data_IF_791279509938
#
_entry.id   IF_791279509938
#
_cell.length_a   1.000
_cell.length_b   1.000
_cell.length_c   1.000
_cell.angle_alpha   90.00
_cell.angle_beta   90.00
_cell.angle_gamma   90.00
#
_symmetry.space_group_name_H-M   'P 1'
#
loop_
_entity.id
_entity.type
_entity.pdbx_description
1 polymer ?
#
# COMPACT_ATOMS: atom_id res chain seq x y z
N UNK A 1 30.60 18.20 7.11
CA UNK A 1 29.56 18.42 6.13
C UNK A 1 30.51 18.25 4.76
N UNK A 2 31.21 17.59 4.35
CA UNK A 2 32.18 16.81 3.23
C UNK A 2 31.51 16.12 3.17
N UNK A 3 31.33 15.09 3.75
CA UNK A 3 31.15 13.48 4.30
C UNK A 3 29.66 13.45 3.91
N UNK A 4 28.54 14.21 3.41
CA UNK A 4 27.13 14.21 2.82
C UNK A 4 27.05 14.47 1.52
N UNK A 5 27.72 15.78 0.99
CA UNK A 5 27.75 15.70 -0.33
C UNK A 5 28.28 14.89 -0.99
N UNK A 6 29.67 14.07 -0.46
CA UNK A 6 29.84 13.02 -1.41
C UNK A 6 29.22 12.12 -1.70
N UNK A 7 28.64 11.98 -0.43
CA UNK A 7 27.18 10.42 -0.62
C UNK A 7 26.05 10.83 -1.86
N UNK A 8 25.81 11.87 -1.44
CA UNK A 8 25.11 12.28 -2.50
C UNK A 8 25.20 12.78 -4.14
N UNK A 9 26.76 13.20 -4.04
CA UNK A 9 26.99 12.74 -5.65
C UNK A 9 27.53 11.36 -6.13
N UNK A 10 27.95 10.47 -5.35
CA UNK A 10 27.96 9.18 -5.64
C UNK A 10 26.97 8.48 -5.51
N UNK A 11 25.84 8.65 -5.36
CA UNK A 11 24.10 8.16 -5.24
C UNK A 11 23.70 9.08 -7.22
N UNK A 12 23.99 10.61 -7.06
CA UNK A 12 23.67 10.76 -8.62
C UNK A 12 24.28 10.50 -9.64
N UNK A 13 25.80 10.13 -9.45
CA UNK A 13 26.71 9.45 -9.98
C UNK A 13 26.58 8.53 -10.67
N UNK A 14 25.69 7.28 -9.74
CA UNK A 14 25.47 5.71 -9.93
C UNK A 14 24.33 6.16 -10.93
N UNK A 15 23.12 7.11 -10.17
CA UNK A 15 22.01 7.21 -10.86
C UNK A 15 22.12 7.31 -12.66
N UNK A 16 23.20 8.43 -12.53
CA UNK A 16 23.59 8.87 -13.93
C UNK A 16 24.42 7.83 -14.71
N UNK A 17 25.16 6.80 -13.57
CA UNK A 17 25.69 6.07 -15.13
C UNK A 17 24.98 4.88 -15.19
N UNK A 18 23.90 4.57 -14.32
CA UNK A 18 22.73 3.64 -14.58
C UNK A 18 21.96 4.19 -15.95
N UNK A 19 21.54 5.33 -16.17
CA UNK A 19 20.97 6.31 -17.10
C UNK A 19 21.58 6.12 -18.45
N UNK A 20 23.30 6.35 -18.37
CA UNK A 20 23.96 5.94 -19.53
C UNK A 20 24.06 4.61 -20.32
N UNK A 21 23.89 3.91 -18.89
CA UNK A 21 24.04 2.51 -19.55
C UNK A 21 22.67 1.76 -20.61
N UNK A 22 21.62 2.68 -19.79
CA UNK A 22 20.56 2.24 -20.89
C UNK A 22 20.41 2.85 -22.03
N UNK A 23 20.92 3.91 -22.34
CA UNK A 23 21.01 4.65 -23.21
C UNK A 23 22.38 3.79 -24.60
N UNK A 24 23.19 3.38 -23.81
CA UNK A 24 23.94 2.54 -24.74
C UNK A 24 23.52 0.93 -25.00
N UNK A 25 22.83 0.62 -24.40
CA UNK A 25 21.92 -0.84 -24.96
C UNK A 25 20.65 -0.38 -25.99
N UNK A 26 20.30 0.93 -26.00
CA UNK A 26 19.63 1.57 -27.45
C UNK A 26 20.34 1.57 -28.42
N UNK A 27 21.32 2.19 -28.10
CA UNK A 27 22.02 2.04 -29.65
C UNK A 27 22.49 1.20 -30.13
N UNK A 28 22.72 0.15 -29.70
CA UNK A 28 24.03 -0.84 -30.95
C UNK A 28 23.19 -2.17 -31.68
N UNK A 29 21.46 -2.17 -30.82
CA UNK A 29 20.99 -3.36 -31.62
C UNK A 29 20.20 -3.01 -32.53
N UNK A 30 19.07 -1.57 -31.83
CA UNK A 30 17.87 -1.69 -32.82
C UNK A 30 17.56 -1.52 -34.38
N UNK A 31 18.54 -0.83 -35.37
CA UNK A 31 17.67 -0.69 -36.43
C UNK A 31 17.56 -1.67 -37.01
N UNK A 32 18.23 -2.84 -37.16
CA UNK A 32 17.63 -4.32 -38.05
C UNK A 32 16.77 -5.28 -37.92
N UNK A 33 16.14 -4.87 -36.76
CA UNK A 33 14.83 -5.29 -35.77
C UNK A 33 13.44 -4.76 -36.45
N UNK A 34 13.53 -3.72 -36.40
CA UNK A 34 12.22 -2.32 -36.14
C UNK A 34 11.73 -2.09 -37.57
N UNK A 35 12.46 -3.25 -38.51
CA UNK A 35 11.61 -2.95 -39.77
C UNK A 35 10.86 -3.72 -40.32
N UNK A 36 10.41 -5.19 -39.34
CA UNK A 36 9.71 -5.71 -40.03
C UNK A 36 8.51 -6.23 -39.33
N UNK A 37 9.17 -5.79 -37.49
CA UNK A 37 7.94 -5.79 -36.79
C UNK A 37 6.89 -4.68 -36.71
N UNK A 38 7.42 -3.45 -37.61
CA UNK A 38 6.60 -2.48 -37.57
C UNK A 38 5.01 -2.86 -38.56
N UNK A 39 4.72 -3.95 -39.04
CA UNK A 39 3.66 -4.56 -39.82
C UNK A 39 2.38 -4.67 -39.23
N UNK A 40 2.62 -5.47 -38.48
CA UNK A 40 1.89 -6.38 -37.23
C UNK A 40 0.98 -5.72 -35.81
N UNK A 41 2.03 -5.00 -35.40
CA UNK A 41 2.27 -4.26 -34.50
C UNK A 41 1.25 -2.70 -34.39
N UNK A 42 0.94 -2.36 -36.00
CA UNK A 42 0.40 -1.56 -35.80
C UNK A 42 -0.68 -1.59 -35.95
N UNK A 43 -1.64 -1.81 -35.43
CA UNK A 43 -3.21 -2.40 -35.15
C UNK A 43 -3.35 -1.64 -33.52
N UNK A 44 -3.87 -0.44 -33.35
CA UNK A 44 -4.18 0.20 -31.95
C UNK A 44 -4.39 -0.92 -31.17
N UNK A 45 -5.79 -1.49 -31.59
CA UNK A 45 -5.72 -2.53 -30.67
C UNK A 45 -4.72 -3.94 -30.12
N UNK A 46 -3.74 -4.04 -30.91
CA UNK A 46 -3.06 -5.60 -30.57
C UNK A 46 -2.08 -4.73 -29.50
N UNK A 47 -1.76 -3.32 -29.94
CA UNK A 47 -0.77 -2.23 -29.37
C UNK A 47 -1.73 -2.51 -27.60
N UNK A 48 -3.06 -1.65 -27.77
CA UNK A 48 -3.56 -2.04 -25.98
C UNK A 48 -3.57 -3.19 -25.58
N UNK A 49 -3.79 -4.28 -26.25
CA UNK A 49 -3.99 -5.82 -25.46
C UNK A 49 -2.79 -5.61 -24.81
N UNK A 50 -1.72 -6.08 -25.57
CA UNK A 50 -0.42 -6.32 -24.96
C UNK A 50 0.13 -4.96 -24.34
N UNK A 51 -0.01 -4.05 -24.35
CA UNK A 51 0.49 -3.51 -23.19
C UNK A 51 -0.21 -3.51 -21.56
N UNK A 52 -1.92 -4.18 -21.83
CA UNK A 52 -2.66 -4.58 -20.49
C UNK A 52 -1.74 -5.32 -20.04
N UNK A 53 -1.60 -6.47 -21.25
CA UNK A 53 -1.17 -7.70 -20.36
C UNK A 53 0.57 -7.20 -19.93
N UNK A 54 1.57 -6.40 -20.35
CA UNK A 54 2.52 -6.26 -19.84
C UNK A 54 2.59 -5.43 -18.54
N UNK A 55 1.39 -4.10 -18.18
CA UNK A 55 0.88 -3.87 -17.11
C UNK A 55 0.53 -4.85 -16.42
N UNK A 56 -0.24 -5.43 -16.20
CA UNK A 56 -0.99 -6.52 -15.55
C UNK A 56 0.37 -7.45 -14.99
N UNK A 57 1.45 -7.96 -15.96
CA UNK A 57 2.39 -8.49 -15.46
C UNK A 57 3.48 -7.93 -14.72
N UNK A 58 3.84 -6.24 -14.58
CA UNK A 58 4.47 -5.47 -13.92
C UNK A 58 3.96 -5.21 -12.53
N UNK A 59 2.29 -5.11 -12.52
CA UNK A 59 1.43 -5.52 -11.48
C UNK A 59 2.19 -6.73 -10.46
N UNK A 60 1.75 -7.73 -11.01
CA UNK A 60 2.37 -9.15 -10.58
C UNK A 60 3.99 -9.27 -9.80
N UNK A 61 4.49 -8.05 -10.44
CA UNK A 61 5.90 -8.32 -10.31
C UNK A 61 6.06 -7.20 -8.41
N UNK A 62 5.03 -6.41 -8.69
CA UNK A 62 5.07 -5.16 -7.63
C UNK A 62 4.79 -5.93 -6.25
N UNK A 63 3.07 -7.49 -6.89
CA UNK A 63 2.40 -7.36 -5.72
C UNK A 63 3.71 -8.70 -4.83
N UNK A 64 4.63 -9.20 -5.97
CA UNK A 64 4.87 -10.34 -5.17
C UNK A 64 6.47 -9.87 -4.39
N UNK A 65 6.67 -8.51 -5.03
CA UNK A 65 8.17 -7.37 -4.18
C UNK A 65 7.09 -7.02 -2.99
N UNK A 66 6.28 -6.80 -2.86
CA UNK A 66 5.69 -6.52 -1.64
C UNK A 66 5.34 -6.86 -0.75
N UNK A 67 4.38 -8.53 -0.89
CA UNK A 67 4.25 -9.32 -0.02
C UNK A 67 5.17 -10.02 0.44
N UNK A 68 5.96 -10.70 -0.52
CA UNK A 68 6.92 -11.47 -0.11
C UNK A 68 7.96 -10.61 0.20
N UNK A 69 8.17 -10.11 0.36
CA UNK A 69 9.48 -9.27 0.73
C UNK A 69 9.76 -8.49 1.27
N UNK A 70 8.79 -7.30 1.10
CA UNK A 70 8.93 -5.55 1.49
C UNK A 70 7.83 -6.20 2.81
N UNK A 71 6.76 -6.20 2.98
CA UNK A 71 6.11 -6.66 4.01
C UNK A 71 6.49 -6.99 4.95
N UNK A 72 7.45 -8.49 4.91
CA UNK A 72 7.62 -9.36 5.96
C UNK A 72 8.98 -8.26 6.96
N UNK A 73 9.68 -7.64 5.38
CA UNK A 73 10.93 -6.93 5.87
C UNK A 73 10.76 -6.11 7.38
N UNK A 74 9.54 -5.25 6.82
CA UNK A 74 8.71 -3.87 7.84
C UNK A 74 8.30 -4.81 8.81
N UNK A 75 7.51 -6.02 9.00
CA UNK A 75 7.28 -6.66 10.11
C UNK A 75 8.59 -7.11 11.32
N UNK A 76 9.69 -7.77 10.37
CA UNK A 76 10.61 -7.78 11.24
C UNK A 76 11.30 -6.68 12.02
N UNK A 77 11.49 -5.60 11.15
CA UNK A 77 11.71 -4.65 11.89
C UNK A 77 10.53 -4.20 13.24
N UNK A 78 9.52 -4.06 13.02
CA UNK A 78 8.06 -3.95 14.26
C UNK A 78 8.34 -4.77 15.09
N UNK A 79 8.61 -6.10 15.37
CA UNK A 79 8.75 -7.30 16.06
C UNK A 79 10.38 -6.99 17.05
N UNK A 80 11.19 -6.34 16.11
CA UNK A 80 12.31 -6.04 16.90
C UNK A 80 12.08 -4.43 17.58
N UNK A 81 11.40 -4.03 17.43
CA UNK A 81 10.65 -2.39 17.89
C UNK A 81 9.90 -2.64 19.08
N UNK A 82 9.22 -3.97 18.93
CA UNK A 82 8.08 -4.33 20.26
C UNK A 82 7.12 -2.85 19.59
N UNK A 83 6.52 -2.99 18.70
CA UNK A 83 5.78 -2.44 18.24
C UNK A 83 3.98 -2.74 18.36
N UNK A 84 3.30 -2.18 19.14
CA UNK A 84 1.82 -2.59 19.15
C UNK A 84 1.12 -2.78 17.54
N UNK A 85 0.53 -4.05 17.46
CA UNK A 85 -0.30 -4.31 16.11
C UNK A 85 -1.34 -3.12 15.63
N UNK A 86 -2.06 -2.81 16.69
CA UNK A 86 -2.71 -1.53 15.45
C UNK A 86 -1.67 -0.42 15.44
N UNK A 87 -1.26 -0.25 15.92
CA UNK A 87 0.38 0.93 15.43
C UNK A 87 1.17 0.16 14.17
N UNK A 88 1.54 -0.68 14.41
CA UNK A 88 2.07 -1.40 13.22
C UNK A 88 1.41 -1.34 11.60
N UNK A 89 0.03 -1.73 12.16
CA UNK A 89 -1.08 -1.46 10.96
C UNK A 89 -0.85 -0.33 10.43
N UNK A 90 -1.26 0.63 11.20
CA UNK A 90 -1.82 1.86 10.93
C UNK A 90 -0.08 2.87 10.30
N UNK A 91 1.36 1.80 10.40
CA UNK A 91 2.49 2.97 10.23
C UNK A 91 3.11 2.45 9.40
N UNK A 92 3.86 1.20 9.87
CA UNK A 92 4.49 0.76 9.08
C UNK A 92 4.41 -0.39 7.85
N UNK A 93 3.54 -1.29 8.67
CA UNK A 93 2.73 -2.31 7.20
C UNK A 93 1.83 -1.50 6.58
N UNK A 94 1.30 0.00 6.73
CA UNK A 94 0.94 0.64 5.77
C UNK A 94 1.29 1.71 4.89
N UNK A 95 2.75 1.90 5.31
CA UNK A 95 3.97 2.56 4.51
C UNK A 95 4.56 1.09 3.36
N UNK A 96 4.50 -0.20 4.16
CA UNK A 96 5.28 -1.38 2.76
C UNK A 96 3.99 -1.08 1.89
N UNK A 97 2.59 -1.49 2.34
CA UNK A 97 1.63 -1.53 1.34
C UNK A 97 1.66 -0.46 0.01
N UNK A 98 1.56 1.17 0.72
CA UNK A 98 2.02 2.25 0.13
C UNK A 98 2.72 2.42 -1.02
N UNK A 99 4.37 1.96 -0.15
CA UNK A 99 5.51 2.16 -1.07
C UNK A 99 5.29 1.94 -2.49
N UNK A 100 4.34 1.37 -3.32
CA UNK A 100 4.22 1.31 -4.56
C UNK A 100 3.38 2.84 -5.52
N UNK A 101 2.72 3.14 -4.69
CA UNK A 101 2.04 4.73 -4.96
C UNK A 101 3.51 5.77 -4.71
N UNK A 102 3.81 5.67 -3.04
CA UNK A 102 5.05 6.53 -3.54
C UNK A 102 5.56 6.77 -4.45
N UNK A 103 6.34 5.74 -4.80
CA UNK A 103 7.25 5.32 -5.14
C UNK A 103 6.80 5.90 -7.02
N UNK A 104 5.76 5.23 -7.31
CA UNK A 104 4.97 6.08 -8.61
C UNK A 104 4.74 7.44 -8.69
N UNK A 105 4.10 7.90 -7.74
CA UNK A 105 4.04 9.12 -7.59
C UNK A 105 5.54 10.12 -8.10
N UNK A 106 6.52 9.50 -7.06
CA UNK A 106 7.65 10.04 -6.99
C UNK A 106 8.51 10.12 -8.12
N UNK A 107 8.87 9.36 -9.36
CA UNK A 107 8.85 9.14 -10.62
C UNK A 107 7.85 10.28 -11.49
N UNK A 108 6.68 9.53 -11.23
CA UNK A 108 6.08 11.03 -12.04
C UNK A 108 6.00 12.07 -12.19
N UNK A 109 6.56 12.48 -10.89
CA UNK A 109 7.07 13.99 -10.01
C UNK A 109 8.52 13.90 -10.57
N UNK A 110 9.34 13.36 -10.68
CA UNK A 110 10.58 13.17 -11.04
C UNK A 110 11.07 13.35 -12.65
N UNK A 111 10.04 12.90 -13.66
CA UNK A 111 9.50 13.19 -15.12
C UNK A 111 9.26 13.97 -15.23
N UNK A 112 9.23 15.52 -14.48
CA UNK A 112 8.69 16.63 -14.79
C UNK A 112 7.49 16.67 -15.81
N UNK A 113 6.48 15.71 -16.12
CA UNK A 113 5.89 15.58 -17.52
C UNK A 113 4.20 15.97 -16.12
N UNK A 114 3.36 17.37 -16.74
CA UNK A 114 2.32 17.41 -16.67
C UNK A 114 1.53 16.02 -16.35
N UNK A 115 0.85 15.27 -17.19
CA UNK A 115 0.50 13.93 -17.53
C UNK A 115 0.80 13.00 -16.65
N UNK A 116 2.05 12.60 -16.19
CA UNK A 116 2.37 11.94 -14.99
C UNK A 116 1.95 12.04 -13.90
N UNK A 117 1.86 13.38 -13.20
CA UNK A 117 1.67 14.08 -11.92
C UNK A 117 -0.10 13.58 -12.28
N UNK A 118 -1.16 14.13 -12.77
CA UNK A 118 -1.97 14.29 -13.03
C UNK A 118 -2.26 12.64 -13.13
N UNK A 119 -2.01 12.04 -13.35
CA UNK A 119 -2.65 10.51 -13.43
C UNK A 119 -2.11 9.58 -12.35
N UNK A 120 -1.19 10.17 -11.75
CA UNK A 120 -0.61 9.74 -9.97
C UNK A 120 -1.46 10.39 -9.30
N UNK A 121 -1.82 11.27 -9.64
CA UNK A 121 -2.79 12.12 -7.89
C UNK A 121 -4.11 11.54 -8.82
N UNK A 122 -4.60 11.18 -9.64
CA UNK A 122 -6.11 10.66 -9.90
C UNK A 122 -6.26 9.37 -9.74
N UNK A 123 -4.29 8.58 -9.33
CA UNK A 123 -4.69 7.24 -9.33
C UNK A 123 -4.79 7.47 -6.87
N UNK A 124 -4.17 8.31 -6.54
CA UNK A 124 -4.61 8.02 -5.32
C UNK A 124 -6.17 8.24 -5.03
N UNK A 125 -6.97 9.04 -5.59
CA UNK A 125 -8.25 9.20 -5.59
C UNK A 125 -8.65 7.85 -5.50
N UNK A 126 -8.49 7.20 -6.60
CA UNK A 126 -9.03 5.45 -7.26
C UNK A 126 -8.79 4.92 -6.27
N UNK A 127 -7.22 4.81 -5.92
CA UNK A 127 -6.95 4.21 -5.00
C UNK A 127 -8.35 4.07 -3.18
N UNK A 128 -8.30 5.74 -3.19
CA UNK A 128 -9.33 5.74 -1.75
C UNK A 128 -10.34 4.96 -2.02
N UNK A 129 -11.28 4.87 -3.90
CA UNK A 129 -12.34 4.66 -3.46
C UNK A 129 -12.44 2.74 -3.62
N UNK A 130 -11.35 2.23 -3.85
CA UNK A 130 -10.80 1.02 -3.88
C UNK A 130 -10.92 0.65 -2.68
N UNK A 131 -10.03 1.35 -1.74
CA UNK A 131 -9.60 0.85 0.01
C UNK A 131 -11.03 1.01 1.32
N UNK A 132 -11.99 2.16 0.54
CA UNK A 132 -12.71 2.30 1.19
C UNK A 132 -14.06 1.23 0.86
N UNK A 133 -14.11 0.67 -0.44
CA UNK A 133 -15.36 0.01 -0.67
C UNK A 133 -15.28 -1.23 -0.66
N UNK A 134 -13.80 -1.92 -1.53
CA UNK A 134 -13.67 -3.21 -2.15
C UNK A 134 -12.82 -3.87 -0.87
N UNK A 135 -11.71 -3.63 -0.32
CA UNK A 135 -11.18 -3.80 0.53
C UNK A 135 -11.39 -4.68 1.81
N UNK A 136 -12.27 -3.69 2.96
CA UNK A 136 -13.28 -3.86 3.26
C UNK A 136 -14.53 -5.04 3.51
N UNK A 137 -15.14 -5.03 2.34
CA UNK A 137 -15.99 -5.96 1.23
C UNK A 137 -15.47 -7.27 1.30
N UNK A 138 -14.34 -7.31 0.92
CA UNK A 138 -13.33 -8.51 0.65
C UNK A 138 -13.03 -8.93 1.98
N UNK A 139 -12.52 -8.21 2.88
CA UNK A 139 -12.40 -8.90 4.54
C UNK A 139 -13.27 -9.22 5.01
N UNK A 140 -14.67 -8.77 4.79
CA UNK A 140 -15.38 -9.44 5.73
C UNK A 140 -15.92 -10.81 5.35
N UNK A 141 -15.69 -10.58 3.65
CA UNK A 141 -16.04 -12.31 2.57
C UNK A 141 -15.30 -13.45 3.47
N UNK A 142 -13.81 -13.06 4.08
CA UNK A 142 -13.12 -14.20 3.73
C UNK A 142 -12.54 -14.36 5.04
N UNK A 143 -12.92 -12.97 6.02
CA UNK A 143 -13.24 -13.96 7.72
C UNK A 143 -13.84 -14.63 7.84
N UNK A 144 -13.34 -15.36 9.01
CA UNK A 144 -14.24 -17.16 9.37
C UNK A 144 -14.92 -16.59 10.64
N UNK A 145 -14.63 -15.16 11.17
CA UNK A 145 -16.20 -15.33 12.53
C UNK A 145 -15.86 -13.89 12.49
N UNK A 146 -16.79 -13.22 12.70
CA UNK A 146 -17.48 -11.97 12.93
C UNK A 146 -16.02 -10.67 13.67
N UNK A 147 -15.90 -9.97 12.67
CA UNK A 147 -14.73 -9.22 12.81
C UNK A 147 -15.06 -7.99 14.00
N UNK A 148 -14.22 -8.00 15.27
CA UNK A 148 -14.59 -6.83 15.63
C UNK A 148 -13.92 -5.69 15.75
N UNK A 149 -14.29 -4.47 15.56
CA UNK A 149 -13.66 -3.22 14.87
C UNK A 149 -13.49 -2.57 16.73
N UNK A 150 -12.47 -1.94 16.83
CA UNK A 150 -12.54 -0.68 18.02
C UNK A 150 -12.87 0.21 17.29
N UNK A 151 -13.47 1.07 18.38
CA UNK A 151 -13.86 2.43 17.01
C UNK A 151 -12.96 3.96 17.38
N UNK A 152 -12.01 4.03 18.60
CA UNK A 152 -11.12 4.97 18.67
C UNK A 152 -10.01 4.72 17.74
N UNK A 153 -9.78 3.92 16.83
CA UNK A 153 -8.74 3.97 15.98
C UNK A 153 -9.24 4.04 14.27
N UNK A 154 -10.44 3.79 14.40
CA UNK A 154 -10.60 4.27 13.05
C UNK A 154 -11.39 5.45 12.98
N UNK A 155 -11.87 6.14 14.05
CA UNK A 155 -12.42 7.48 14.30
C UNK A 155 -10.66 8.74 14.06
N UNK A 156 -9.55 7.80 14.56
CA UNK A 156 -8.70 8.59 14.54
C UNK A 156 -7.98 9.15 13.29
N UNK A 157 -7.86 7.80 12.49
CA UNK A 157 -7.52 7.60 10.96
C UNK A 157 -7.96 8.29 10.33
N UNK A 158 -9.05 8.06 10.18
CA UNK A 158 -10.71 8.75 9.56
C UNK A 158 -10.31 10.09 9.48
N UNK A 159 -10.30 10.39 10.71
CA UNK A 159 -10.28 12.23 11.35
C UNK A 159 -9.07 12.08 10.26
N UNK A 160 -7.76 12.29 10.67
CA UNK A 160 -6.51 12.50 9.68
C UNK A 160 -6.61 12.31 8.39
N UNK A 161 -7.18 11.38 7.83
CA UNK A 161 -7.69 10.83 6.25
C UNK A 161 -8.37 12.18 5.91
N UNK A 162 -8.95 12.47 6.61
CA UNK A 162 -9.73 13.38 6.18
C UNK A 162 -9.20 14.96 6.19
N UNK A 163 -8.49 15.41 7.19
CA UNK A 163 -7.99 16.25 7.30
C UNK A 163 -6.52 16.71 6.03
N UNK A 164 -6.22 15.65 5.62
CA UNK A 164 -5.01 15.22 4.43
C UNK A 164 -5.86 15.73 3.52
N UNK A 165 -6.56 14.63 2.91
CA UNK A 165 -7.61 15.08 1.66
C UNK A 165 -7.75 16.36 1.50
N UNK A 166 -8.07 17.23 2.85
CA UNK A 166 -8.64 18.44 2.77
C UNK A 166 -7.61 19.29 2.52
N UNK A 167 -6.49 19.15 2.72
CA UNK A 167 -5.13 19.54 2.48
C UNK A 167 -4.79 19.73 1.51
N UNK A 168 -4.70 18.38 0.81
CA UNK A 168 -4.46 18.18 -0.16
C UNK A 168 -5.60 18.98 -1.58
N UNK A 169 -6.82 19.12 -1.46
CA UNK A 169 -7.83 19.86 -2.24
C UNK A 169 -7.30 21.30 -2.23
N UNK A 170 -7.16 22.11 -1.13
CA UNK A 170 -6.82 23.20 -0.67
C UNK A 170 -5.10 23.81 -1.33
N UNK A 171 -4.10 22.83 -1.10
CA UNK A 171 -2.98 22.85 -2.30
C UNK A 171 -3.72 23.00 -3.75
N UNK A 172 -4.05 22.06 -4.17
CA UNK A 172 -4.75 22.11 -5.72
C UNK A 172 -5.06 22.90 -6.10
N UNK A 173 -6.58 23.81 -5.04
CA UNK A 173 -7.17 25.00 -5.94
C UNK A 173 -6.24 26.06 -6.72
N UNK A 174 -5.17 26.42 -6.53
CA UNK A 174 -4.56 27.21 -7.28
C UNK A 174 -3.75 26.67 -8.56
N UNK A 175 -3.79 25.30 -8.67
CA UNK A 175 -3.26 24.67 -9.46
C UNK A 175 -2.01 24.70 -9.85
N UNK A 176 -1.04 25.39 -8.36
CA UNK A 176 0.32 25.61 -8.13
C UNK A 176 0.99 25.29 -6.83
N UNK A 177 2.44 24.49 -6.89
CA UNK A 177 2.45 23.61 -5.44
C UNK A 177 3.73 24.39 -5.06
N UNK A 178 3.78 25.02 -4.19
CA UNK A 178 5.23 25.39 -3.86
C UNK A 178 5.84 24.70 -2.19
N UNK A 179 6.94 25.02 -2.12
CA UNK A 179 7.40 24.12 -0.99
C UNK A 179 7.05 24.18 0.02
N UNK A 180 6.30 25.38 0.39
CA UNK A 180 5.51 25.64 1.68
C UNK A 180 4.42 24.71 2.24
N UNK A 181 3.61 24.37 0.78
CA UNK A 181 2.69 23.59 0.41
C UNK A 181 2.71 22.53 0.69
N UNK A 182 3.49 21.45 -0.37
CA UNK A 182 4.00 19.99 -0.27
C UNK A 182 4.55 20.24 0.92
N UNK A 183 5.31 20.58 1.96
CA UNK A 183 5.89 20.84 3.32
C UNK A 183 4.66 20.48 4.20
N UNK A 184 3.86 21.21 4.03
CA UNK A 184 2.18 21.29 4.94
C UNK A 184 2.11 19.69 4.85
N UNK A 185 1.64 18.86 3.84
CA UNK A 185 1.20 17.33 3.74
C UNK A 185 2.42 16.79 4.44
N UNK A 186 3.53 16.94 4.35
CA UNK A 186 4.59 16.22 5.17
C UNK A 186 4.56 16.60 6.86
N UNK A 187 4.56 17.44 7.16
CA UNK A 187 3.65 18.30 8.02
C UNK A 187 2.55 17.19 9.16
N UNK A 188 1.18 16.91 8.24
CA UNK A 188 0.18 16.18 8.60
C UNK A 188 0.82 15.11 8.92
N UNK A 189 1.73 14.43 7.66
CA UNK A 189 1.61 12.93 8.70
C UNK A 189 2.81 12.76 9.54
N UNK A 190 3.76 13.59 9.85
CA UNK A 190 4.75 13.85 10.81
C UNK A 190 3.74 13.77 12.65
N UNK A 191 2.50 14.73 12.42
CA UNK A 191 1.28 14.72 13.27
C UNK A 191 0.75 13.58 13.64
N UNK A 192 0.16 12.96 12.28
CA UNK A 192 -0.36 11.53 12.16
C UNK A 192 0.89 10.36 12.96
N UNK A 193 2.02 10.69 12.92
CA UNK A 193 2.74 9.86 13.04
C UNK A 193 3.25 10.02 15.16
N UNK A 194 2.71 11.32 15.17
CA UNK A 194 2.86 11.96 16.69
C UNK A 194 1.58 11.44 17.27
N UNK A 195 0.38 11.32 17.07
CA UNK A 195 -0.88 10.72 17.30
C UNK A 195 -0.75 9.37 17.17
N UNK A 196 -0.30 8.78 16.99
CA UNK A 196 -0.20 7.09 16.93
C UNK A 196 0.88 7.10 18.13
N UNK A 197 2.27 7.44 17.90
CA UNK A 197 2.93 7.02 19.38
C UNK A 197 3.16 7.39 20.56
N UNK A 198 3.15 9.06 20.18
CA UNK A 198 3.39 9.74 21.41
C UNK A 198 2.29 8.55 22.78
N UNK A 199 1.24 8.42 22.51
CA UNK A 199 0.72 8.03 23.55
C UNK A 199 1.22 6.12 24.01
N UNK A 200 1.84 6.08 22.85
CA UNK A 200 2.67 4.63 23.18
C UNK A 200 3.83 4.57 23.73
N UNK A 201 4.38 5.91 23.84
CA UNK A 201 5.46 5.87 24.46
C UNK A 201 5.19 6.78 26.27
N UNK A 202 3.99 7.46 26.01
CA UNK A 202 3.95 8.20 27.15
C UNK A 202 2.91 7.04 28.35
N UNK A 203 2.53 5.52 27.75
CA UNK A 203 1.96 4.85 28.83
C UNK A 203 3.14 4.21 29.34
N UNK A 204 2.58 4.03 31.05
CA UNK A 204 3.89 3.67 31.84
C UNK A 204 3.96 2.28 31.76
N UNK A 205 5.04 1.61 31.82
CA UNK A 205 5.04 0.03 31.17
C UNK A 205 4.17 -0.89 32.42
N UNK A 206 2.89 -1.22 32.45
CA UNK A 206 2.79 -1.71 33.30
C UNK A 206 2.80 -2.51 33.91
N UNK A 207 3.42 -3.36 34.90
CA UNK A 207 4.27 -4.84 35.44
C UNK A 207 2.77 -5.87 35.31
N UNK A 208 1.70 -5.44 35.74
CA UNK A 208 0.87 -6.62 35.90
C UNK A 208 -0.32 -6.71 34.63
N UNK A 209 0.08 -5.95 33.90
CA UNK A 209 -0.78 -5.87 32.09
C UNK A 209 0.25 -7.14 31.41
N UNK A 210 -0.72 -8.32 31.65
CA UNK A 210 0.15 -9.45 30.81
C UNK A 210 0.10 -8.72 29.58
N UNK A 211 1.33 -8.32 28.70
CA UNK A 211 1.65 -8.24 27.49
C UNK A 211 0.52 -8.51 26.90
N UNK A 212 -0.23 -7.66 26.51
CA UNK A 212 -0.88 -7.27 24.79
C UNK A 212 0.21 -7.46 23.77
N UNK A 213 1.57 -7.06 24.04
CA UNK A 213 2.88 -7.08 23.43
C UNK A 213 3.20 -8.53 23.35
N UNK A 214 1.99 -9.27 22.86
CA UNK A 214 3.24 -10.61 22.80
C UNK A 214 3.24 -11.31 24.24
N UNK A 215 2.60 -11.93 24.41
CA UNK A 215 2.49 -13.29 25.35
C UNK A 215 1.96 -14.25 24.18
N UNK A 216 2.60 -15.14 23.43
CA UNK A 216 1.90 -16.39 22.88
C UNK A 216 0.99 -17.14 23.80
N UNK A 217 -0.25 -17.68 23.34
CA UNK A 217 -1.09 -18.56 23.74
C UNK A 217 -1.12 -19.30 25.22
N UNK A 218 -0.70 -18.76 26.34
CA UNK A 218 -0.40 -19.24 27.66
C UNK A 218 -1.97 -19.28 28.28
N UNK A 219 -2.68 -17.66 28.00
CA UNK A 219 -4.19 -17.91 28.62
C UNK A 219 -5.06 -18.29 28.27
N UNK A 220 -5.19 -18.98 26.61
CA UNK A 220 -6.22 -19.51 25.98
C UNK A 220 -6.13 -21.05 26.25
N UNK A 221 -5.31 -22.01 27.39
CA UNK A 221 -5.11 -22.88 27.56
C UNK A 221 -6.43 -23.23 29.38
N UNK A 222 -6.25 -22.22 29.53
CA UNK A 222 -7.36 -22.68 30.98
C UNK A 222 -8.91 -22.66 30.52
N UNK A 223 -9.22 -21.45 29.99
CA UNK A 223 -10.59 -21.66 29.02
C UNK A 223 -10.66 -22.89 28.39
N UNK A 224 -10.37 -23.24 27.31
CA UNK A 224 -10.01 -25.02 26.75
C UNK A 224 -10.40 -25.79 27.51
N UNK A 225 -9.31 -25.76 28.99
CA UNK A 225 -9.19 -26.88 30.13
C UNK A 225 -10.57 -27.38 30.57
N UNK A 226 -11.42 -26.90 30.14
CA UNK A 226 -13.05 -26.58 30.75
C UNK A 226 -13.93 -27.40 29.52
N UNK A 227 -13.63 -27.24 28.54
CA UNK A 227 -14.82 -28.47 27.17
C UNK A 227 -14.44 -29.09 26.73
N UNK A 228 -14.73 -30.80 27.46
CA UNK A 228 -14.37 -31.61 27.07
C UNK A 228 -14.73 -32.21 26.04
N UNK A 229 -15.37 -31.63 25.46
CA UNK A 229 -15.92 -32.61 24.09
C UNK A 229 -15.99 -31.79 22.45
N UNK A 230 -14.75 -31.45 21.70
CA UNK A 230 -15.17 -31.35 19.79
C UNK A 230 -13.56 -31.51 19.33
N UNK A 231 -13.75 -33.13 19.14
CA UNK A 231 -12.43 -33.50 18.46
C UNK A 231 -11.81 -32.85 17.39
N UNK A 232 -12.62 -31.79 16.87
CA UNK A 232 -12.14 -31.08 15.50
C UNK A 232 -11.22 -30.14 15.64
N UNK A 233 -10.91 -29.74 16.69
CA UNK A 233 -10.05 -28.80 16.67
C UNK A 233 -8.30 -29.19 17.04
N UNK A 234 -8.10 -29.20 16.64
CA UNK A 234 -5.98 -30.23 17.04
C UNK A 234 -5.64 -29.98 15.68
N UNK A 235 -4.64 -28.86 15.81
CA UNK A 235 -3.16 -28.90 14.79
C UNK A 235 -2.81 -27.17 14.50
N UNK A 236 -2.55 -26.30 15.24
CA UNK A 236 -1.38 -25.78 14.86
C UNK A 236 -1.07 -24.48 15.65
N UNK A 237 0.15 -25.38 17.05
CA UNK A 237 0.62 -24.28 17.46
C UNK A 237 1.68 -23.38 16.83
N UNK A 238 1.82 -22.15 17.44
CA UNK A 238 3.65 -21.35 17.09
C UNK A 238 3.64 -20.70 15.59
N UNK A 239 2.61 -19.85 14.98
CA UNK A 239 2.80 -18.78 14.02
C UNK A 239 2.93 -17.42 14.64
N UNK A 240 3.97 -16.86 14.26
CA UNK A 240 4.10 -15.19 14.74
C UNK A 240 3.75 -14.80 13.26
N UNK A 241 3.79 -13.40 13.14
CA UNK A 241 3.29 -12.53 11.49
C UNK A 241 3.51 -13.04 10.57
N UNK A 242 4.78 -13.46 9.93
CA UNK A 242 4.92 -14.26 9.38
C UNK A 242 4.84 -15.80 9.06
N UNK A 243 3.70 -16.25 9.68
CA UNK A 243 3.43 -17.85 9.69
C UNK A 243 1.78 -17.94 9.03
N UNK A 244 1.70 -17.06 8.05
CA UNK A 244 0.31 -17.21 7.30
C UNK A 244 0.49 -17.58 5.74
N UNK A 245 1.24 -18.85 5.78
CA UNK A 245 0.93 -19.78 5.14
C UNK A 245 -0.13 -20.78 4.95
N UNK A 246 -0.99 -20.08 4.09
CA UNK A 246 -2.54 -21.18 4.15
C UNK A 246 -2.49 -22.64 4.66
N UNK A 247 -3.01 -22.45 5.71
CA UNK A 247 -3.72 -23.55 5.91
C UNK A 247 -4.60 -23.56 5.04
N UNK A 248 -4.85 -24.88 4.80
CA UNK A 248 -5.27 -25.48 3.74
C UNK A 248 -6.56 -25.73 4.23
N UNK A 249 -7.85 -24.80 3.71
CA UNK A 249 -9.20 -24.64 4.32
C UNK A 249 -9.86 -24.04 3.94
N UNK A 250 -9.88 -24.05 2.75
CA UNK A 250 -11.36 -23.44 1.52
C UNK A 250 -11.00 -24.13 0.36
N UNK A 251 -11.76 -25.50 -0.13
CA UNK A 251 -11.69 -25.59 -1.24
C UNK A 251 -12.31 -24.43 -2.32
N UNK A 252 -11.15 -24.41 -2.69
CA UNK A 252 -11.11 -23.10 -3.98
C UNK A 252 -12.44 -23.95 -5.40
N UNK A 253 -13.15 -23.46 -5.83
CA UNK A 253 -13.83 -23.60 -6.21
C UNK A 253 -13.24 -24.41 -7.75
N UNK A 254 -13.13 -25.42 -8.27
CA UNK A 254 -12.30 -26.08 -9.35
C UNK A 254 -12.69 -25.13 -10.48
N UNK A 255 -13.21 -24.09 -11.05
CA UNK A 255 -12.52 -23.47 -12.20
C UNK A 255 -11.98 -22.23 -11.86
N UNK A 256 -10.96 -21.69 -10.71
CA UNK A 256 -10.09 -21.24 -10.46
C UNK A 256 -9.20 -21.72 -10.64
N UNK A 257 -8.73 -23.16 -10.88
CA UNK A 257 -7.38 -24.00 -10.75
C UNK A 257 -6.71 -23.43 -11.73
N UNK A 258 -7.51 -23.62 -13.04
CA UNK A 258 -6.73 -23.54 -14.49
C UNK A 258 -5.64 -21.65 -14.74
N UNK A 259 -6.70 -20.99 -13.56
CA UNK A 259 -6.05 -19.65 -13.49
C UNK A 259 -4.92 -19.47 -12.52
N UNK A 260 -5.12 -20.21 -11.62
CA UNK A 260 -3.94 -20.11 -10.45
C UNK A 260 -2.69 -20.63 -11.22
N UNK A 261 -2.65 -21.67 -11.77
CA UNK A 261 -1.34 -22.44 -12.81
C UNK A 261 -0.96 -21.48 -13.89
N UNK A 262 -1.85 -20.32 -14.03
CA UNK A 262 -1.15 -19.51 -15.64
C UNK A 262 -0.66 -18.60 -14.68
N UNK A 263 -1.10 -17.74 -13.22
CA UNK A 263 -0.67 -16.84 -12.61
C UNK A 263 0.66 -17.33 -12.06
N UNK A 264 0.80 -18.98 -11.85
CA UNK A 264 1.75 -19.43 -11.02
C UNK A 264 2.60 -19.48 -12.48
N UNK A 265 2.92 -19.80 -13.26
CA UNK A 265 3.98 -20.10 -14.38
C UNK A 265 4.17 -18.62 -15.04
N UNK A 266 3.39 -17.65 -14.97
CA UNK A 266 3.86 -16.09 -14.91
C UNK A 266 4.35 -15.59 -14.17
N UNK A 267 4.46 -15.90 -12.51
CA UNK A 267 4.92 -15.26 -11.81
C UNK A 267 6.51 -16.00 -11.27
N UNK A 268 6.76 -17.16 -12.07
CA UNK A 268 7.93 -17.74 -11.65
C UNK A 268 9.10 -16.90 -12.20
N UNK A 269 9.21 -16.29 -13.39
CA UNK A 269 10.12 -15.48 -13.69
C UNK A 269 10.83 -14.56 -12.66
N UNK A 270 10.01 -13.71 -12.03
CA UNK A 270 9.94 -12.65 -10.96
C UNK A 270 10.18 -13.90 -9.54
N UNK A 271 9.54 -15.08 -9.27
CA UNK A 271 10.46 -15.23 -8.13
C UNK A 271 11.66 -15.44 -7.92
N UNK A 272 11.79 -16.50 -9.22
CA UNK A 272 13.57 -16.78 -9.84
C UNK A 272 14.13 -15.88 -9.71
N UNK A 273 14.20 -14.30 -9.95
CA UNK A 273 14.77 -13.39 -9.84
C UNK A 273 15.48 -12.70 -8.53
N UNK A 274 14.00 -12.36 -7.72
CA UNK A 274 13.73 -12.24 -6.74
C UNK A 274 14.04 -13.05 -5.39
N UNK A 275 14.15 -14.64 -5.82
CA UNK A 275 15.20 -15.39 -4.93
C UNK A 275 16.73 -15.29 -4.96
N UNK A 276 17.25 -14.72 -6.25
CA UNK A 276 18.44 -14.93 -6.65
C UNK A 276 19.28 -13.57 -5.56
N UNK A 277 18.80 -12.45 -5.64
CA UNK A 277 19.00 -10.92 -5.58
C UNK A 277 18.67 -10.26 -4.30
N UNK A 278 17.48 -11.17 -3.76
CA UNK A 278 16.23 -10.44 -1.91
C UNK A 278 16.53 -11.74 -1.13
N UNK A 279 16.95 -11.31 -0.31
CA UNK A 279 17.57 -12.88 0.89
C UNK A 279 15.95 -12.80 1.92
N UNK A 280 15.48 -14.29 1.72
CA UNK A 280 14.24 -13.76 2.50
C UNK A 280 14.44 -13.66 3.57
N UNK A 281 13.15 -12.77 4.16
CA UNK A 281 12.97 -12.22 6.09
C UNK A 281 12.27 -13.49 6.43
N UNK A 282 11.59 -14.32 6.07
CA UNK A 282 10.65 -15.19 6.77
C UNK A 282 10.58 -16.06 7.90
N UNK A 283 9.98 -15.91 9.00
CA UNK A 283 10.09 -16.85 10.54
C UNK A 283 10.77 -17.36 10.76
N UNK A 284 11.08 -18.22 10.10
CA UNK A 284 12.09 -19.53 9.33
C UNK A 284 13.52 -19.77 8.56
N UNK A 285 13.05 -18.72 8.17
CA UNK A 285 14.28 -18.04 7.58
C UNK A 285 15.76 -18.14 7.84
N UNK A 286 17.36 -18.25 8.08
CA UNK A 286 18.43 -18.52 8.33
C UNK A 286 18.94 -16.81 8.27
N UNK A 287 18.38 -16.35 7.32
CA UNK A 287 18.69 -14.92 6.61
C UNK A 287 17.89 -13.98 7.26
N UNK A 288 16.94 -13.88 8.20
CA UNK A 288 15.76 -12.64 8.71
C UNK A 288 16.89 -11.79 9.22
N UNK A 289 18.06 -12.50 9.69
CA UNK A 289 18.91 -10.86 10.26
C UNK A 289 19.43 -10.13 9.15
N UNK A 290 19.13 -10.21 7.77
CA UNK A 290 19.75 -9.06 6.76
C UNK A 290 18.36 -8.38 6.32
N UNK A 291 17.29 -8.45 7.25
CA UNK A 291 16.16 -7.52 6.84
C UNK A 291 16.41 -6.03 5.93
N UNK A 292 17.07 -5.08 6.81
CA UNK A 292 17.73 -3.75 6.42
C UNK A 292 17.92 -3.66 4.84
N UNK A 293 18.52 -5.20 4.38
CA UNK A 293 18.97 -4.87 3.35
C UNK A 293 17.75 -5.31 2.02
N UNK A 294 17.73 -6.53 2.31
CA UNK A 294 15.86 -6.99 1.55
C UNK A 294 14.78 -5.54 1.86
N UNK A 295 14.87 -4.73 2.90
CA UNK A 295 14.19 -3.63 2.85
C UNK A 295 14.65 -2.92 1.67
N UNK A 296 16.12 -2.31 1.55
CA UNK A 296 16.46 -1.81 0.35
C UNK A 296 16.66 -1.79 -1.03
N UNK A 297 16.89 -3.25 -0.84
CA UNK A 297 16.87 -3.44 -2.02
C UNK A 297 14.92 -3.74 -2.87
N UNK A 298 14.16 -4.36 -1.93
CA UNK A 298 12.81 -4.42 -2.23
C UNK A 298 12.65 -2.92 -3.10
N UNK A 299 12.76 -1.96 -1.74
CA UNK A 299 12.06 -0.35 -2.40
C UNK A 299 12.31 -0.02 -3.84
N UNK A 300 13.99 -0.73 -3.91
CA UNK A 300 14.32 -0.21 -5.44
C UNK A 300 13.74 -0.88 -6.74
N UNK A 301 13.44 -2.65 -6.66
CA UNK A 301 12.69 -2.99 -7.45
C UNK A 301 11.25 -2.37 -6.98
N UNK A 302 10.68 -1.99 -6.33
CA UNK A 302 9.26 -1.33 -6.29
C UNK A 302 9.83 -0.22 -7.43
N UNK A 303 10.52 0.65 -6.97
CA UNK A 303 11.02 1.75 -7.87
C UNK A 303 11.19 1.52 -9.00
N UNK A 304 11.29 1.12 -9.39
CA UNK A 304 12.23 0.12 -11.08
C UNK A 304 10.94 -0.23 -11.74
N UNK A 305 9.92 -1.29 -10.81
CA UNK A 305 8.65 -1.44 -11.72
C UNK A 305 7.48 -0.37 -11.51
N UNK A 306 7.92 0.43 -10.62
CA UNK A 306 6.81 1.65 -10.77
C UNK A 306 6.92 2.36 -11.72
N UNK A 307 8.28 2.51 -12.27
CA UNK A 307 8.28 3.59 -13.54
C UNK A 307 8.28 2.91 -14.89
N UNK A 308 7.98 1.25 -14.70
CA UNK A 308 7.24 0.37 -16.22
C UNK A 308 6.67 0.40 -16.10
N UNK A 309 5.46 0.51 -14.86
CA UNK A 309 4.34 0.40 -14.80
C UNK A 309 3.16 1.81 -15.76
N UNK A 310 4.11 3.32 -14.62
CA UNK A 310 3.96 4.41 -15.41
C UNK A 310 3.98 4.67 -16.49
N UNK A 311 5.10 3.78 -17.50
CA UNK A 311 5.45 3.87 -18.91
C UNK A 311 4.21 3.03 -19.95
N UNK A 312 4.49 1.78 -19.35
CA UNK A 312 3.11 1.06 -19.70
C UNK A 312 1.64 2.04 -19.81
N UNK A 313 1.32 2.47 -18.54
CA UNK A 313 0.22 3.42 -18.77
C UNK A 313 0.13 4.11 -19.37
N UNK A 314 0.79 5.14 -20.10
CA UNK A 314 0.90 6.13 -20.82
C UNK A 314 0.58 5.87 -22.06
N UNK A 315 1.24 4.09 -22.78
CA UNK A 315 1.13 3.80 -23.60
C UNK A 315 -0.52 3.51 -24.27
N UNK A 316 -0.62 2.67 -22.93
CA UNK A 316 -2.32 2.05 -23.05
C UNK A 316 -3.03 3.54 -23.09
N UNK A 317 -2.80 4.84 -22.74
CA UNK A 317 -3.74 6.09 -22.41
C UNK A 317 -3.92 6.58 -24.04
N UNK A 318 -2.87 6.32 -24.89
CA UNK A 318 -2.24 6.63 -26.28
C UNK A 318 -3.48 5.64 -26.86
N UNK A 319 -2.97 4.66 -26.67
CA UNK A 319 -3.57 3.51 -27.20
C UNK A 319 -5.68 3.03 -27.25
N UNK A 320 -5.80 3.44 -26.23
CA UNK A 320 -7.20 3.45 -26.27
C UNK A 320 -7.90 4.36 -26.03
N UNK A 321 -7.08 6.09 -26.17
CA UNK A 321 -7.93 7.51 -26.52
C UNK A 321 -8.70 7.55 -25.11
N UNK A 322 -7.82 7.09 -23.70
CA UNK A 322 -8.40 7.63 -22.84
C UNK A 322 -7.44 8.73 -22.27
N UNK A 323 -8.62 9.37 -21.10
CA UNK A 323 -7.77 10.64 -20.57
C UNK A 323 -6.90 10.12 -19.59
N UNK A 324 -5.69 10.49 -19.06
CA UNK A 324 -4.56 10.28 -18.47
C UNK A 324 -5.06 10.18 -17.19
N UNK A 325 -6.40 11.15 -16.44
CA UNK A 325 -6.61 10.83 -15.29
C UNK A 325 -7.36 9.66 -15.30
N UNK A 326 -8.94 8.87 -16.63
CA UNK A 326 -9.66 8.04 -16.33
C UNK A 326 -8.88 6.69 -16.10
N UNK A 327 -7.58 6.68 -17.00
CA UNK A 327 -6.52 5.54 -16.45
C UNK A 327 -6.10 5.52 -15.30
N UNK A 328 -5.58 6.68 -14.58
CA UNK A 328 -4.96 6.85 -13.74
C UNK A 328 -6.29 6.02 -12.18
N UNK A 329 -7.33 6.91 -12.40
CA UNK A 329 -8.12 6.39 -11.35
C UNK A 329 -8.51 4.77 -11.40
N UNK A 330 -8.31 4.54 -12.72
CA UNK A 330 -9.00 3.13 -12.63
C UNK A 330 -7.70 2.13 -12.75
N UNK A 331 -7.02 1.76 -13.69
CA UNK A 331 -5.83 0.60 -14.29
C UNK A 331 -4.29 1.59 -12.77
N UNK A 332 -4.48 2.31 -12.85
CA UNK A 332 -2.82 2.55 -12.06
C UNK A 332 -3.45 2.19 -10.47
N UNK A 333 -4.66 2.63 -10.28
CA UNK A 333 -5.43 2.58 -8.36
C UNK A 333 -6.01 1.22 -8.21
N UNK A 334 -6.11 0.02 -9.40
CA UNK A 334 -6.34 -1.29 -9.15
C UNK A 334 -5.30 -2.08 -8.92
N UNK A 335 -3.99 -1.92 -9.50
CA UNK A 335 -3.13 -2.14 -9.68
C UNK A 335 -2.08 -1.90 -9.01
N UNK A 336 -2.32 -0.84 -8.21
CA UNK A 336 -1.28 -0.31 -7.32
C UNK A 336 -2.14 -0.90 -5.54
N UNK A 337 -3.17 -1.39 -5.37
CA UNK A 337 -4.27 -1.40 -4.74
C UNK A 337 -4.11 -3.30 -4.05
N UNK A 338 -3.57 -4.14 -5.31
CA UNK A 338 -2.83 -5.18 -4.98
C UNK A 338 -2.29 -5.90 -3.34
N UNK A 339 -1.11 -5.13 -3.26
CA UNK A 339 -0.39 -5.40 -1.83
C UNK A 339 -1.23 -5.26 -0.57
N UNK A 340 -1.97 -4.25 -0.83
CA UNK A 340 -3.10 -3.21 0.38
C UNK A 340 -4.01 -4.67 0.48
N UNK A 341 -4.82 -4.60 -0.69
CA UNK A 341 -6.06 -5.43 -0.50
C UNK A 341 -4.94 -7.22 -0.24
N UNK A 342 -4.01 -7.82 -0.72
CA UNK A 342 -3.41 -8.97 0.28
C UNK A 342 -3.38 -8.31 1.32
N UNK A 343 -2.32 -7.41 1.65
CA UNK A 343 -1.93 -7.36 3.44
C UNK A 343 -3.47 -7.21 4.38
N UNK A 344 -4.45 -6.58 4.10
CA UNK A 344 -5.28 -6.11 4.54
C UNK A 344 -6.50 -7.63 4.89
N UNK A 345 -6.89 -8.49 3.75
CA UNK A 345 -7.10 -9.98 3.83
C UNK A 345 -6.67 -10.95 4.55
N UNK A 346 -4.96 -10.55 4.60
CA UNK A 346 -4.70 -11.54 5.40
C UNK A 346 -4.57 -11.66 6.75
N UNK A 347 -4.33 -10.33 7.46
CA UNK A 347 -4.99 -9.65 8.73
C UNK A 347 -6.07 -10.17 8.98
N UNK A 348 -7.17 -9.91 8.38
CA UNK A 348 -8.49 -10.46 8.39
C UNK A 348 -8.66 -11.74 8.88
N UNK A 349 -8.33 -12.44 7.76
CA UNK A 349 -7.96 -13.80 7.65
C UNK A 349 -7.77 -14.80 9.21
N UNK A 350 -6.27 -13.89 9.58
CA UNK A 350 -6.12 -14.15 11.04
C UNK A 350 -6.81 -13.55 12.09
N UNK A 351 -7.95 -12.84 11.79
CA UNK A 351 -9.11 -12.38 12.98
C UNK A 351 -8.43 -10.91 13.42
N UNK A 352 -7.37 -10.60 13.01
CA UNK A 352 -6.56 -9.17 13.36
C UNK A 352 -7.32 -7.67 12.64
N UNK A 353 -8.79 -7.64 12.85
CA UNK A 353 -9.81 -6.96 12.19
C UNK A 353 -9.24 -5.20 12.49
N UNK A 354 -8.94 -5.01 13.37
CA UNK A 354 -8.59 -3.47 13.61
C UNK A 354 -7.08 -3.17 12.95
N UNK A 355 -6.28 -4.13 12.91
CA UNK A 355 -4.72 -4.12 11.84
C UNK A 355 -4.93 -4.01 10.52
N UNK A 356 -6.47 -4.72 9.85
CA UNK A 356 -6.46 -4.74 8.68
C UNK A 356 -7.16 -3.23 8.23
N UNK A 357 -8.20 -3.27 9.05
CA UNK A 357 -8.93 -1.60 8.60
C UNK A 357 -7.48 -0.43 8.79
N UNK A 358 -7.20 -0.62 10.12
CA UNK A 358 -5.81 0.66 10.24
C UNK A 358 -4.89 0.41 8.93
N UNK A 359 -4.41 -0.31 8.80
CA UNK A 359 -3.84 -0.84 7.36
C UNK A 359 -4.45 -0.04 6.10
N UNK A 360 -5.80 -0.71 5.70
CA UNK A 360 -6.23 -0.14 4.76
C UNK A 360 -6.55 1.85 4.65
N UNK A 361 -6.77 2.31 5.65
CA UNK A 361 -7.06 3.61 6.14
C UNK A 361 -5.57 4.25 6.28
N UNK A 362 -4.67 4.01 6.60
CA UNK A 362 -3.50 4.16 6.91
C UNK A 362 -2.50 4.71 5.87
N UNK A 363 -2.84 3.19 5.01
CA UNK A 363 -1.63 3.10 3.61
C UNK A 363 -2.59 4.78 2.28
N UNK A 364 -3.88 5.05 2.55
CA UNK A 364 -4.37 6.02 2.37
C UNK A 364 -3.97 7.41 2.73
N UNK A 365 -3.87 7.82 3.94
CA UNK A 365 -3.32 8.85 4.81
C UNK A 365 -1.64 8.82 4.08
N UNK A 366 -0.60 7.74 3.86
CA UNK A 366 0.27 7.84 3.33
C UNK A 366 0.20 8.31 2.45
N UNK A 367 -0.38 7.81 1.02
CA UNK A 367 -0.62 8.23 0.01
C UNK A 367 -0.65 9.37 -0.52
N UNK A 368 -1.57 9.97 0.57
CA UNK A 368 -1.87 11.39 0.16
C UNK A 368 -0.89 12.35 0.60
N UNK A 369 -0.58 11.79 1.83
CA UNK A 369 0.73 13.01 2.55
C UNK A 369 1.95 12.94 2.26
N UNK A 370 2.35 11.44 2.67
CA UNK A 370 3.90 11.27 2.41
C UNK A 370 4.35 11.09 0.91
N UNK A 371 3.19 10.33 0.20
CA UNK A 371 3.48 9.59 -1.16
C UNK A 371 2.95 10.76 -2.50
N UNK A 372 2.56 12.07 -1.96
CA UNK A 372 2.22 13.42 -3.00
C UNK A 372 3.15 14.33 -1.90
N UNK A 373 3.33 14.47 -1.09
CA UNK A 373 3.80 15.70 -0.12
C UNK A 373 5.51 15.29 -0.49
N UNK A 374 5.84 14.21 -0.29
CA UNK A 374 7.35 14.17 -0.13
C UNK A 374 8.12 14.68 -1.41
N UNK A 375 7.43 13.91 -2.64
CA UNK A 375 7.60 13.88 -4.13
C UNK A 375 7.94 15.15 -4.84
N UNK A 376 6.86 16.25 -4.09
CA UNK A 376 6.83 17.54 -4.06
C UNK A 376 7.55 18.58 -3.50
N UNK A 377 7.60 18.05 -2.29
CA UNK A 377 8.48 18.90 -1.48
C UNK A 377 9.86 18.68 -2.47
N UNK A 378 10.50 17.89 -2.19
CA UNK A 378 11.80 17.17 -2.86
C UNK A 378 12.01 17.72 -4.22
N UNK A 379 10.94 17.64 -5.20
CA UNK A 379 10.98 18.55 -6.63
C UNK A 379 11.23 19.90 -6.47
N UNK A 380 10.21 20.85 -5.67
CA UNK A 380 10.25 21.82 -5.46
C UNK A 380 11.49 22.21 -4.71
N UNK A 381 12.26 22.03 -3.63
CA UNK A 381 13.21 22.40 -3.33
C UNK A 381 13.87 22.60 -4.27
N UNK A 382 14.20 21.96 -4.80
CA UNK A 382 15.50 21.65 -6.22
C UNK A 382 15.12 22.73 -7.52
N UNK A 383 13.70 22.50 -8.07
CA UNK A 383 13.64 23.02 -9.49
C UNK A 383 12.23 24.27 -9.17
N UNK A 384 11.84 24.61 -7.96
CA UNK A 384 11.02 26.12 -8.04
C UNK A 384 9.32 25.46 -7.86
N UNK A 385 8.77 25.64 -7.61
CA UNK A 385 6.98 25.34 -8.24
C UNK A 385 6.51 24.87 -9.40
N UNK A 386 5.78 23.97 -8.85
CA UNK A 386 5.15 23.02 -9.96
C UNK A 386 3.82 23.21 -10.24
N UNK A 387 3.53 23.26 -11.24
CA UNK A 387 2.43 23.98 -12.18
C UNK A 387 1.51 23.01 -12.74
N UNK A 388 0.49 22.30 -12.24
CA UNK A 388 -0.14 21.40 -12.42
C UNK A 388 -1.83 21.78 -13.10
N UNK A 389 -1.74 22.33 -14.42
CA UNK A 389 -3.00 23.08 -14.85
C UNK A 389 -4.49 22.04 -14.93
N UNK A 390 -4.64 22.42 -13.66
CA UNK A 390 -5.78 21.61 -13.66
C UNK A 390 -7.02 21.53 -14.25
N UNK A 391 -7.05 22.63 -15.57
CA UNK A 391 -8.61 23.53 -15.54
C UNK A 391 -9.55 22.72 -16.29
N UNK A 392 -9.62 21.33 -17.04
CA UNK A 392 -10.42 20.56 -17.52
C UNK A 392 -11.12 19.69 -16.94
N UNK A 393 -10.38 19.02 -15.87
CA UNK A 393 -10.83 17.57 -15.07
C UNK A 393 -10.87 17.77 -13.60
N UNK A 394 -10.70 19.34 -13.22
CA UNK A 394 -10.73 19.88 -11.51
C UNK A 394 -12.21 19.21 -11.13
N UNK A 395 -13.22 18.94 -11.76
CA UNK A 395 -15.12 18.61 -11.56
C UNK A 395 -14.78 17.08 -11.12
N UNK A 396 -14.15 16.23 -11.65
CA UNK A 396 -13.51 14.81 -11.49
C UNK A 396 -13.16 14.62 -9.91
N UNK A 397 -11.95 15.32 -9.86
CA UNK A 397 -10.72 15.62 -8.46
C UNK A 397 -11.82 15.59 -7.55
N UNK A 398 -12.43 16.78 -7.76
CA UNK A 398 -13.18 17.65 -6.95
C UNK A 398 -14.76 16.61 -6.20
N UNK A 399 -15.23 16.17 -7.12
CA UNK A 399 -16.12 15.19 -7.19
C UNK A 399 -15.97 13.75 -6.10
N UNK A 400 -15.06 13.41 -6.75
CA UNK A 400 -14.04 12.11 -5.71
C UNK A 400 -14.01 12.21 -4.29
N UNK A 401 -13.06 13.70 -4.58
CA UNK A 401 -12.61 14.10 -3.00
C UNK A 401 -14.14 14.31 -2.10
N UNK A 402 -15.24 14.77 -2.54
CA UNK A 402 -16.56 15.29 -1.94
C UNK A 402 -16.91 13.90 -1.66
N UNK A 403 -16.83 12.85 -2.82
CA UNK A 403 -17.45 11.38 -2.07
C UNK A 403 -17.08 10.67 -1.10
N UNK A 404 -15.47 11.07 -1.23
CA UNK A 404 -14.91 10.23 -0.22
C UNK A 404 -15.00 10.64 0.85
N UNK A 405 -14.78 12.04 0.90
CA UNK A 405 -15.14 12.82 2.16
C UNK A 405 -16.54 12.25 2.77
N UNK A 406 -17.91 12.43 2.09
CA UNK A 406 -19.43 12.53 2.06
C UNK A 406 -19.08 10.68 3.20
N UNK A 407 -18.73 9.60 2.08
CA UNK A 407 -18.42 8.27 2.49
C UNK A 407 -18.12 8.13 4.25
N UNK A 408 -16.19 9.05 4.14
CA UNK A 408 -16.52 8.93 5.74
C UNK A 408 -17.10 9.66 6.63
N UNK A 409 -17.72 11.21 6.65
CA UNK A 409 -18.29 11.06 7.66
C UNK A 409 -19.88 10.51 8.08
N UNK A 410 -20.23 9.77 6.84
CA UNK A 410 -21.52 8.53 7.24
C UNK A 410 -20.74 7.65 7.60
N UNK A 411 -19.22 6.80 7.89
CA UNK A 411 -19.32 6.14 8.31
C UNK A 411 -19.00 6.37 9.87
N UNK A 412 -18.20 7.61 10.47
CA UNK A 412 -18.29 8.18 11.44
C UNK A 412 -19.59 8.67 11.71
N UNK A 413 -20.45 9.27 11.52
CA UNK A 413 -21.70 8.92 12.15
C UNK A 413 -22.82 7.82 12.87
N UNK A 414 -21.84 6.54 11.70
CA UNK A 414 -22.53 5.14 12.26
C UNK A 414 -21.13 5.19 13.32
N UNK A 415 -20.04 5.05 13.67
CA UNK A 415 -19.95 4.78 14.63
C UNK A 415 -20.25 5.90 15.99
N UNK A 416 -20.32 7.02 15.70
CA UNK A 416 -20.91 7.89 16.34
C UNK A 416 -22.11 7.41 17.36
N UNK A 417 -23.03 7.36 16.35
CA UNK A 417 -24.89 6.76 16.61
C UNK A 417 -24.47 5.43 17.56
N UNK A 418 -23.20 4.30 16.90
CA UNK A 418 -23.33 2.96 17.90
C UNK A 418 -22.70 3.03 19.31
N UNK A 419 -22.09 4.46 19.38
CA UNK A 419 -21.34 5.04 21.05
C UNK A 419 -22.60 5.40 21.71
N UNK A 420 -23.29 6.08 21.02
CA UNK A 420 -24.75 6.89 21.87
C UNK A 420 -25.59 5.85 21.88
N UNK A 421 -25.96 4.78 21.45
CA UNK A 421 -26.86 3.62 21.28
C UNK A 421 -27.01 2.57 22.37
N UNK A 422 -27.49 2.72 23.25
CA UNK A 422 -28.06 1.21 24.03
C UNK A 422 -28.23 -0.01 23.88
N UNK A 423 -28.35 -0.21 22.14
CA UNK A 423 -28.72 -1.23 21.18
C UNK A 423 -26.98 -1.80 20.66
N UNK A 424 -26.56 -1.96 22.06
CA UNK A 424 -25.05 -2.74 21.54
C UNK A 424 -24.92 -3.98 20.14
N UNK A 425 -26.17 -4.70 20.30
CA UNK A 425 -26.26 -5.67 19.10
C UNK A 425 -26.89 -5.10 18.03
N UNK A 426 -26.83 -4.30 17.08
CA UNK A 426 -27.02 -3.87 15.86
C UNK A 426 -26.28 -3.72 15.29
N UNK A 427 -24.96 -2.96 15.38
CA UNK A 427 -23.71 -2.34 15.17
C UNK A 427 -22.74 -3.28 14.68
N UNK A 428 -22.45 -3.56 12.92
CA UNK A 428 -21.30 -4.71 13.14
C UNK A 428 -19.95 -4.03 13.96
N UNK A 429 -19.49 -4.54 14.23
CA UNK A 429 -17.98 -4.09 14.60
C UNK A 429 -17.84 -3.32 16.39
N UNK A 430 -18.45 -3.51 17.25
CA UNK A 430 -18.30 -2.67 18.68
C UNK A 430 -17.36 -3.79 19.64
N UNK A 431 -16.32 -4.32 19.71
CA UNK A 431 -15.45 -5.22 20.41
C UNK A 431 -15.90 -4.85 22.30
N UNK A 432 -16.84 -5.46 23.04
CA UNK A 432 -16.53 -5.60 24.50
C UNK A 432 -15.82 -5.03 25.41
N UNK A 433 -14.57 -4.74 24.51
CA UNK A 433 -13.22 -4.16 25.87
C UNK A 433 -13.53 -2.99 25.96
N UNK A 434 -13.79 -2.16 25.01
CA UNK A 434 -14.44 -0.78 25.67
C UNK A 434 -15.47 -0.67 26.63
N UNK A 435 -14.51 -0.57 27.61
CA UNK A 435 -15.60 -1.01 28.99
C UNK A 435 -15.85 0.57 29.39
N UNK A 436 -17.39 0.25 28.71
CA UNK A 436 -18.33 1.79 29.05
C UNK A 436 -19.31 0.10 29.48
N UNK A 437 -19.24 -0.20 31.41
CA UNK A 437 -20.11 -0.81 31.97
C UNK A 437 -21.42 -0.69 32.02
#
# INVERSE_FOLDING_TARGET
>A
MTSIKALTLAVAASVALAQNTTAVVATTLAPAVEAEATSFFSSPVVSAILTILALLYVFLGLAIVCDDYLVPSIETLCEKLKIPEEAAGASFLAFGSAAPEILLNAVATAEGKIEAMESSLSAILGSAIIAFALIPALCTLVAPTSLMISWAPMIRDSMVYIASLGTLVYIMNDSQVGTWQSGLLILVYVGYMLIIFVPIWLRPADPDRHDEFITPAENHMIDHALAPHNPLLATSSSKGYGAVHAEEGAAEPAWLEPVRKVIDLLSRPFRILFAYTLPECGVDSPTRSYYPVTLVLSIVYVALLSAAALYSTRILTTALNLSTEVAGVTLLALGSQIPDAIASVSLARAGHADAAVCNAIGSQVINVTLGSGLPWFLYTLFHGEIHIPYEQETLLFQLLAVIIFAYLVLNLRGVFCACFSKAKGFYVGLSPRDGIA
#
